data_IF_485763432202
#
_entry.id   IF_485763432202
#
_cell.length_a   1.000
_cell.length_b   1.000
_cell.length_c   1.000
_cell.angle_alpha   90.00
_cell.angle_beta   90.00
_cell.angle_gamma   90.00
#
_symmetry.space_group_name_H-M   'P 1'
#
loop_
_entity.id
_entity.type
_entity.pdbx_description
1 polymer ?
#
# COMPACT_ATOMS: atom_id res chain seq x y z
N UNK A 1 17.20 25.47 15.10
CA UNK A 1 16.95 24.84 14.23
C UNK A 1 16.57 24.69 12.82
N UNK A 2 17.59 24.67 11.80
CA UNK A 2 17.58 24.69 10.33
C UNK A 2 16.48 24.21 10.08
N UNK A 3 14.87 24.47 9.90
CA UNK A 3 13.81 23.67 9.56
C UNK A 3 13.79 23.45 7.51
N UNK A 4 14.57 24.57 6.96
CA UNK A 4 14.69 24.16 5.51
C UNK A 4 15.42 23.04 5.56
N UNK A 5 16.47 23.48 6.16
CA UNK A 5 18.05 21.78 6.13
C UNK A 5 17.56 20.50 6.10
N UNK A 6 16.27 20.11 7.27
CA UNK A 6 15.33 19.44 7.61
C UNK A 6 14.54 18.97 6.31
N UNK A 7 13.63 19.86 5.91
CA UNK A 7 12.60 19.46 5.11
C UNK A 7 13.60 18.85 4.20
N UNK A 8 14.41 19.52 2.85
CA UNK A 8 15.87 19.01 2.32
C UNK A 8 16.25 17.43 2.89
N UNK A 9 16.47 17.54 3.40
CA UNK A 9 16.74 15.81 4.11
C UNK A 9 15.84 14.68 4.43
N UNK A 10 15.06 15.36 4.36
CA UNK A 10 13.99 14.57 4.54
C UNK A 10 12.80 13.97 3.35
N UNK A 11 13.39 15.20 2.55
CA UNK A 11 12.85 14.60 0.70
C UNK A 11 13.86 13.93 -0.13
N UNK A 12 15.12 14.40 0.43
CA UNK A 12 15.92 13.58 -0.10
C UNK A 12 16.04 11.59 0.14
N UNK A 13 15.93 11.78 1.44
CA UNK A 13 15.87 10.39 1.97
C UNK A 13 14.52 10.19 1.46
N UNK A 14 13.47 10.15 1.60
CA UNK A 14 12.24 9.59 0.67
C UNK A 14 12.59 9.21 -1.01
N UNK A 15 13.49 9.86 -1.53
CA UNK A 15 13.79 9.88 -3.03
C UNK A 15 14.26 8.68 -3.09
N UNK A 16 15.62 8.97 -2.65
CA UNK A 16 16.53 7.40 -2.19
C UNK A 16 15.88 5.93 -2.23
N UNK A 17 14.55 6.39 -0.77
CA UNK A 17 13.96 4.98 -0.47
C UNK A 17 12.99 4.83 -1.75
N UNK A 18 13.05 5.25 -2.70
CA UNK A 18 11.62 4.86 -4.08
C UNK A 18 12.84 4.44 -4.77
N UNK A 19 14.01 4.72 -5.42
CA UNK A 19 15.10 4.82 -6.21
C UNK A 19 15.15 3.27 -5.80
N UNK A 20 15.59 3.10 -4.85
CA UNK A 20 16.01 1.59 -4.08
C UNK A 20 15.05 0.07 -3.96
N UNK A 21 13.75 1.05 -4.03
CA UNK A 21 12.55 0.21 -4.26
C UNK A 21 12.86 -0.12 -5.53
N UNK A 22 12.41 0.54 -6.73
CA UNK A 22 12.69 -0.07 -8.09
C UNK A 22 13.96 -0.94 -8.67
N UNK A 23 15.46 -0.94 -7.70
CA UNK A 23 16.22 -1.80 -7.44
C UNK A 23 15.88 -3.08 -7.02
N UNK A 24 15.11 -3.24 -5.80
CA UNK A 24 14.73 -4.38 -5.65
C UNK A 24 13.27 -5.58 -6.30
N UNK A 25 12.93 -4.60 -7.04
CA UNK A 25 11.57 -5.44 -7.96
C UNK A 25 12.24 -6.50 -8.52
N UNK A 26 11.57 -7.72 -8.64
CA UNK A 26 12.04 -9.05 -8.72
C UNK A 26 10.43 -9.87 -9.23
N UNK A 27 10.68 -10.75 -9.81
CA UNK A 27 8.83 -11.60 -10.85
C UNK A 27 7.72 -11.31 -9.70
N UNK A 28 8.37 -11.14 -8.44
CA UNK A 28 7.18 -11.23 -7.44
C UNK A 28 6.28 -9.97 -7.78
N UNK A 29 6.61 -8.92 -8.18
CA UNK A 29 6.15 -7.91 -8.21
C UNK A 29 4.62 -8.36 -9.37
N UNK A 30 5.36 -8.76 -10.80
CA UNK A 30 4.21 -9.63 -12.14
C UNK A 30 3.79 -10.21 -11.22
N UNK A 31 3.88 -11.65 -10.37
CA UNK A 31 3.11 -12.25 -10.00
C UNK A 31 1.92 -11.66 -8.79
N UNK A 32 2.31 -10.91 -8.38
CA UNK A 32 0.84 -10.33 -7.68
C UNK A 32 0.33 -9.54 -8.31
N UNK A 33 0.35 -9.11 -9.64
CA UNK A 33 -0.57 -8.43 -10.38
C UNK A 33 -1.17 -9.04 -10.91
N UNK A 34 -0.36 -10.44 -11.32
CA UNK A 34 -1.63 -11.32 -12.28
C UNK A 34 -2.47 -11.82 -11.40
N UNK A 35 -2.17 -12.31 -10.07
CA UNK A 35 -2.90 -13.08 -9.27
C UNK A 35 -4.55 -11.97 -8.74
N UNK A 36 -4.18 -10.19 -8.66
CA UNK A 36 -4.85 -9.88 -8.78
C UNK A 36 -6.10 -8.86 -9.72
N UNK A 37 -5.24 -9.52 -11.02
CA UNK A 37 -6.25 -9.25 -11.94
C UNK A 37 -7.03 -10.58 -12.65
N UNK A 38 -6.62 -11.78 -11.89
CA UNK A 38 -7.24 -13.05 -11.92
C UNK A 38 -8.22 -13.20 -11.28
N UNK A 39 -8.83 -12.48 -9.83
CA UNK A 39 -9.48 -12.64 -8.25
C UNK A 39 -10.73 -12.50 -8.84
N UNK A 40 -11.26 -13.29 -9.13
CA UNK A 40 -12.90 -13.26 -9.24
C UNK A 40 -13.93 -12.35 -7.80
N UNK A 41 -13.29 -12.31 -7.15
CA UNK A 41 -13.98 -11.76 -5.79
C UNK A 41 -13.33 -10.49 -5.71
N UNK A 42 -12.53 -9.83 -4.49
CA UNK A 42 -12.28 -8.57 -4.05
C UNK A 42 -10.85 -8.91 -3.74
N UNK A 43 -9.89 -7.81 -3.91
CA UNK A 43 -8.35 -7.72 -3.25
C UNK A 43 -8.95 -7.03 -1.66
N UNK A 44 -8.74 -7.34 -0.98
CA UNK A 44 -8.20 -7.57 0.29
C UNK A 44 -7.12 -6.45 0.92
N UNK A 45 -6.98 -5.16 1.56
CA UNK A 45 -5.69 -4.42 1.98
C UNK A 45 -5.72 -4.42 3.48
N UNK A 46 -4.88 -4.99 4.25
CA UNK A 46 -4.94 -5.04 5.49
C UNK A 46 -3.69 -4.43 6.14
N UNK A 47 -3.38 -3.61 7.52
CA UNK A 47 -2.64 -3.38 8.17
C UNK A 47 -2.60 -2.24 9.36
N UNK A 48 -2.00 -2.35 10.24
CA UNK A 48 -1.97 -1.39 11.25
C UNK A 48 -0.83 -0.12 11.68
N UNK A 49 -1.38 0.66 11.92
CA UNK A 49 -0.83 1.81 12.42
C UNK A 49 -0.62 2.61 10.72
N UNK A 50 0.34 3.27 10.80
CA UNK A 50 0.92 4.34 9.44
C UNK A 50 0.54 3.28 8.10
N UNK A 51 0.93 1.94 8.23
CA UNK A 51 0.72 1.12 7.45
C UNK A 51 -0.55 0.94 6.86
N UNK A 52 -1.73 0.72 7.55
CA UNK A 52 -3.52 1.15 7.70
C UNK A 52 -3.72 2.11 7.28
N UNK A 53 -3.61 3.20 7.03
CA UNK A 53 -3.24 4.19 6.35
C UNK A 53 -3.06 4.10 5.12
N UNK A 54 -1.72 4.14 4.62
CA UNK A 54 -1.49 3.67 3.37
C UNK A 54 -2.17 2.85 3.03
N UNK A 55 -2.51 1.62 3.01
CA UNK A 55 -3.26 0.32 3.10
C UNK A 55 -4.61 0.69 2.47
N UNK A 56 -5.23 1.86 3.20
CA UNK A 56 -6.72 2.28 3.01
C UNK A 56 -6.26 3.20 1.68
N UNK A 57 -5.30 3.74 1.43
CA UNK A 57 -5.63 4.38 0.18
C UNK A 57 -5.13 3.73 -0.92
N UNK A 58 -4.33 2.66 -0.95
CA UNK A 58 -4.13 1.54 -1.82
C UNK A 58 -5.53 0.77 -2.36
N UNK A 59 -6.24 0.62 -1.65
CA UNK A 59 -7.40 -0.20 -1.34
C UNK A 59 -8.50 0.79 -2.12
N UNK A 60 -8.50 2.10 -1.90
CA UNK A 60 -9.29 3.20 -2.68
C UNK A 60 -8.82 3.60 -4.08
N UNK A 61 -7.84 3.30 -4.43
CA UNK A 61 -7.07 3.49 -5.85
C UNK A 61 -6.92 2.19 -6.82
N UNK A 62 -7.10 1.04 -5.81
CA UNK A 62 -7.71 0.14 -7.05
C UNK A 62 -8.19 -0.08 -7.04
N UNK A 63 -9.60 0.11 -6.07
CA UNK A 63 -11.35 0.29 -6.84
C UNK A 63 -11.73 1.52 -7.45
N UNK A 64 -10.60 2.45 -7.48
CA UNK A 64 -11.39 3.57 -8.62
C UNK A 64 -10.40 3.63 -9.79
N UNK A 65 -9.38 2.62 -10.10
CA UNK A 65 -9.01 1.86 -11.16
C UNK A 65 -9.75 0.38 -12.05
N UNK A 66 -10.35 0.44 -11.16
CA UNK A 66 -11.34 -1.07 -11.95
C UNK A 66 -11.00 -2.35 -11.19
N UNK A 67 -10.06 -2.40 -9.88
CA UNK A 67 -9.79 -3.46 -9.54
C UNK A 67 -10.78 -3.27 -8.16
N UNK A 68 -11.74 -4.26 -7.79
CA UNK A 68 -12.63 -4.32 -6.90
C UNK A 68 -11.65 -4.83 -5.62
N UNK A 69 -11.86 -3.53 -4.84
CA UNK A 69 -10.82 -3.13 -3.25
C UNK A 69 -11.41 -2.86 -1.96
N UNK A 70 -11.32 -3.55 -0.45
CA UNK A 70 -11.69 -2.68 0.60
C UNK A 70 -11.01 -3.00 1.51
N UNK A 71 -10.50 -1.86 2.26
CA UNK A 71 -9.36 -2.13 3.25
C UNK A 71 -9.91 -2.51 5.01
N UNK A 72 -9.39 -3.56 5.16
CA UNK A 72 -10.16 -3.89 6.90
C UNK A 72 -8.54 -3.74 7.38
N UNK A 73 -8.78 -3.06 9.01
CA UNK A 73 -8.08 -2.70 10.41
C UNK A 73 -7.62 -4.51 10.58
N UNK A 74 -6.69 -5.21 11.06
CA UNK A 74 -6.45 -6.35 11.20
C UNK A 74 -7.52 -6.75 12.86
N UNK A 75 -7.66 -5.48 13.86
CA UNK A 75 -8.57 -5.84 14.83
C UNK A 75 -10.02 -5.70 14.58
N UNK A 76 -10.22 -5.35 13.35
CA UNK A 76 -11.81 -5.14 13.49
C UNK A 76 -12.03 -6.59 12.44
N UNK A 77 -11.12 -7.36 11.98
CA UNK A 77 -10.95 -8.27 10.89
C UNK A 77 -11.40 -9.49 11.90
N UNK A 78 -11.13 -9.27 13.33
CA UNK A 78 -11.45 -10.55 14.44
C UNK A 78 -12.36 -10.22 14.86
N UNK A 79 -13.14 -9.20 14.77
CA UNK A 79 -14.46 -9.26 15.67
C UNK A 79 -15.71 -9.73 14.40
N UNK A 80 -15.48 -9.65 12.83
CA UNK A 80 -16.57 -9.74 12.21
C UNK A 80 -16.87 -8.99 11.58
N UNK A 81 -15.98 -8.20 11.11
CA UNK A 81 -16.59 -7.16 9.98
C UNK A 81 -16.17 -7.22 8.60
N UNK A 82 -15.89 -8.70 8.54
CA UNK A 82 -15.53 -9.42 6.77
C UNK A 82 -17.12 -9.95 6.59
N UNK A 83 -18.78 -9.79 7.36
CA UNK A 83 -19.64 -10.37 7.28
C UNK A 83 -19.88 -11.01 8.16
#
# INVERSE_FOLDING_TARGET
>A
MDTLKIAKEVFATEARAIEDLALNLDENFSKAIELMLHTKGRCIVSGMGKSGHIGAKIAATLASTGTPSFFIHPGEALHGDLG
#
